data_IF_513342502888
#
_entry.id   IF_513342502888
#
_cell.length_a   1.000
_cell.length_b   1.000
_cell.length_c   1.000
_cell.angle_alpha   90.00
_cell.angle_beta   90.00
_cell.angle_gamma   90.00
#
_symmetry.space_group_name_H-M   'P 1'
#
loop_
_entity.id
_entity.type
_entity.pdbx_description
1 polymer ?
#
# COMPACT_ATOMS: atom_id res chain seq x y z
N UNK A 1 16.67 -10.24 -0.54
CA UNK A 1 15.58 -9.46 0.16
C UNK A 1 14.49 -9.81 -0.85
N UNK A 2 13.03 -9.64 -0.70
CA UNK A 2 12.22 -9.40 -1.65
C UNK A 2 10.99 -8.07 -1.21
N UNK A 3 10.45 -7.73 -2.49
CA UNK A 3 9.40 -6.92 -2.25
C UNK A 3 7.92 -7.75 -2.54
N UNK A 4 7.21 -7.58 -1.36
CA UNK A 4 5.39 -7.70 -1.58
C UNK A 4 4.86 -6.18 -2.01
N UNK A 5 4.48 -6.89 -3.43
CA UNK A 5 4.19 -5.72 -4.46
C UNK A 5 2.56 -5.95 -4.15
N UNK A 6 1.23 -5.04 -3.23
CA UNK A 6 0.09 -5.33 -3.63
C UNK A 6 -0.19 -3.80 -3.12
N UNK A 7 -1.99 -3.87 -2.98
CA UNK A 7 -2.81 -2.59 -2.48
C UNK A 7 -2.80 -2.60 -1.22
N UNK A 8 -2.43 -3.68 0.01
CA UNK A 8 -2.23 -3.41 1.42
C UNK A 8 -3.26 -2.18 2.49
N UNK A 9 -4.33 -2.01 1.86
CA UNK A 9 -5.16 -0.62 1.72
C UNK A 9 -5.36 -0.71 3.32
N UNK A 10 -5.18 -1.30 4.20
CA UNK A 10 -5.88 -1.84 5.46
C UNK A 10 -4.37 -2.42 6.68
N UNK A 11 -4.75 -1.46 7.71
CA UNK A 11 -3.62 -1.82 8.93
C UNK A 11 -3.84 -3.58 9.16
N UNK A 12 -4.92 -3.59 8.91
CA UNK A 12 -5.05 -5.67 8.78
C UNK A 12 -4.70 -6.35 8.18
N UNK A 13 -4.63 -5.67 6.55
CA UNK A 13 -4.21 -6.91 5.58
C UNK A 13 -2.41 -6.82 6.32
N UNK A 14 -1.61 -5.63 6.35
CA UNK A 14 -0.44 -5.20 6.67
C UNK A 14 -0.14 -6.32 7.64
N UNK A 15 -0.68 -6.00 8.44
CA UNK A 15 -0.54 -7.23 10.12
C UNK A 15 -0.18 -8.55 10.16
N UNK A 16 -1.29 -8.86 8.81
CA UNK A 16 -0.78 -10.61 8.93
C UNK A 16 0.30 -10.91 7.76
N UNK A 17 1.01 -10.02 7.22
CA UNK A 17 2.11 -9.54 6.10
C UNK A 17 3.16 -9.84 6.81
N UNK A 18 3.18 -8.87 8.04
CA UNK A 18 4.22 -8.53 8.77
C UNK A 18 4.41 -9.30 9.79
N UNK A 19 3.71 -10.07 10.29
CA UNK A 19 3.08 -11.38 11.21
C UNK A 19 4.34 -12.36 10.95
N UNK A 20 3.67 -12.40 9.62
CA UNK A 20 4.56 -13.35 8.57
C UNK A 20 5.61 -13.35 8.61
N UNK A 21 6.45 -12.23 8.25
CA UNK A 21 7.65 -11.58 7.81
C UNK A 21 8.50 -11.56 9.54
N UNK A 22 7.76 -11.67 10.37
CA UNK A 22 8.77 -11.52 11.66
C UNK A 22 8.94 -13.09 12.32
N UNK A 23 8.00 -13.75 11.56
CA UNK A 23 8.38 -15.59 12.08
C UNK A 23 9.61 -16.09 11.07
N UNK A 24 10.16 -15.19 10.54
CA UNK A 24 11.15 -15.74 9.75
C UNK A 24 12.32 -14.82 10.04
N UNK A 25 12.16 -13.94 11.23
CA UNK A 25 13.13 -12.80 11.73
C UNK A 25 13.36 -12.47 10.73
N UNK A 26 12.46 -11.37 9.38
CA UNK A 26 12.89 -10.95 8.67
C UNK A 26 13.09 -8.99 9.03
N UNK A 27 13.52 -8.01 8.98
CA UNK A 27 13.47 -6.79 8.78
C UNK A 27 12.64 -6.21 7.69
N UNK A 28 11.22 -5.94 8.23
CA UNK A 28 10.46 -5.47 7.21
C UNK A 28 10.23 -3.72 7.42
N UNK A 29 10.57 -3.15 5.96
CA UNK A 29 10.07 -1.42 5.71
C UNK A 29 8.86 -1.41 5.03
N UNK A 30 8.17 -1.00 5.46
CA UNK A 30 7.09 -0.21 4.65
C UNK A 30 7.08 1.22 3.73
N UNK A 31 6.98 1.04 2.34
CA UNK A 31 7.07 2.42 1.57
C UNK A 31 5.64 2.56 1.09
N UNK A 32 5.21 3.69 1.64
CA UNK A 32 3.78 4.09 1.33
C UNK A 32 3.84 5.08 0.31
N UNK A 33 2.97 4.44 -0.73
CA UNK A 33 3.32 5.65 -1.74
C UNK A 33 1.82 6.04 -2.03
N UNK A 34 1.80 7.68 -2.58
CA UNK A 34 0.54 8.11 -2.43
C UNK A 34 0.59 9.54 -3.87
N UNK A 35 -0.35 9.52 -4.52
CA UNK A 35 -0.54 10.65 -5.40
C UNK A 35 -1.69 11.22 -4.79
N UNK A 36 -2.13 12.10 -4.92
CA UNK A 36 -3.52 13.03 -5.17
C UNK A 36 -4.55 12.15 -6.28
N UNK A 37 -6.06 12.11 -5.29
CA UNK A 37 -6.81 11.37 -5.40
C UNK A 37 -7.02 11.43 -7.55
N UNK A 38 -7.31 12.96 -8.18
CA UNK A 38 -7.43 12.87 -9.45
C UNK A 38 -6.34 12.34 -10.37
N UNK A 39 -5.18 12.58 -9.84
CA UNK A 39 -4.26 11.90 -10.46
C UNK A 39 -3.68 10.59 -10.36
N UNK A 40 -4.07 10.02 -9.41
CA UNK A 40 -3.91 8.31 -8.98
C UNK A 40 -5.68 7.59 -10.62
N UNK A 41 -6.49 8.75 -10.59
CA UNK A 41 -7.60 8.21 -11.59
C UNK A 41 -6.90 8.35 -12.73
N UNK A 42 -6.32 9.45 -13.01
CA UNK A 42 -5.68 9.79 -14.11
C UNK A 42 -4.34 8.97 -14.42
N UNK A 43 -3.98 8.65 -13.62
CA UNK A 43 -2.88 7.54 -14.53
C UNK A 43 -3.53 6.28 -14.35
N UNK A 44 -4.50 5.68 -13.81
CA UNK A 44 -5.43 4.29 -13.73
C UNK A 44 -5.96 4.37 -15.27
N UNK A 45 -6.25 5.63 -15.89
CA UNK A 45 -7.12 5.57 -16.91
C UNK A 45 -5.97 5.55 -18.24
N UNK A 46 -4.59 5.77 -17.96
CA UNK A 46 -3.46 5.99 -18.75
C UNK A 46 -2.76 4.60 -19.22
N UNK A 47 -3.31 3.17 -18.06
CA UNK A 47 -2.72 2.26 -18.83
C UNK A 47 -3.42 1.25 -19.18
N UNK A 48 -2.47 0.31 -19.52
CA UNK A 48 -3.36 -0.75 -20.47
C UNK A 48 -4.32 -1.69 -19.83
N UNK A 49 -4.10 -1.89 -18.70
CA UNK A 49 -4.96 -2.76 -18.15
C UNK A 49 -5.38 -1.61 -16.63
N UNK A 50 -6.84 -0.81 -17.52
CA UNK A 50 -7.52 -0.20 -16.83
C UNK A 50 -8.44 -1.15 -15.69
N UNK A 51 -8.73 -0.48 -14.48
CA UNK A 51 -8.85 -0.53 -13.01
C UNK A 51 -10.58 0.14 -13.63
N UNK A 52 -11.56 -0.62 -13.22
CA UNK A 52 -12.90 0.07 -12.95
C UNK A 52 -12.65 0.96 -12.06
N UNK A 53 -13.38 2.26 -12.33
CA UNK A 53 -13.20 3.80 -10.89
C UNK A 53 -13.75 2.95 -10.00
N UNK A 54 -14.62 2.25 -9.76
CA UNK A 54 -15.62 2.31 -8.23
C UNK A 54 -14.81 1.17 -7.60
N UNK A 55 -13.71 0.49 -8.34
CA UNK A 55 -12.96 -0.72 -7.33
C UNK A 55 -11.80 0.49 -6.97
N UNK A 56 -11.05 1.57 -7.61
CA UNK A 56 -10.48 2.49 -6.97
C UNK A 56 -11.01 3.27 -6.07
N UNK A 57 -11.75 3.60 -5.82
CA UNK A 57 -12.70 4.60 -5.08
C UNK A 57 -13.00 3.82 -3.49
N UNK A 58 -13.51 2.35 -3.82
CA UNK A 58 -13.63 1.40 -2.72
C UNK A 58 -12.61 1.10 -2.16
N UNK A 59 -10.83 0.80 -3.35
CA UNK A 59 -9.92 0.63 -1.83
C UNK A 59 -9.14 2.03 -1.47
N UNK A 60 -9.64 3.17 -2.24
CA UNK A 60 -8.94 4.40 -1.46
C UNK A 60 -10.18 5.15 -0.08
N UNK A 61 -11.23 4.43 0.10
CA UNK A 61 -12.37 4.62 1.59
C UNK A 61 -11.97 3.67 2.33
N UNK A 62 -10.53 2.23 1.81
CA UNK A 62 -10.08 1.74 3.16
C UNK A 62 -8.28 1.72 3.18
N UNK A 63 -8.63 3.07 3.07
CA UNK A 63 -6.88 3.23 3.16
C UNK A 63 -6.82 3.54 4.54
N UNK A 64 -6.07 3.05 5.47
CA UNK A 64 -5.64 3.48 6.40
C UNK A 64 -3.92 3.70 6.26
N UNK A 65 -3.55 4.63 6.60
CA UNK A 65 -2.28 5.43 5.98
C UNK A 65 -1.04 4.49 7.40
N UNK A 66 0.06 3.85 6.88
CA UNK A 66 0.58 2.90 7.86
C UNK A 66 1.45 3.87 8.86
N UNK A 67 1.09 3.93 9.63
CA UNK A 67 1.93 4.06 11.44
C UNK A 67 3.12 3.69 11.05
N UNK A 68 4.20 4.41 11.95
CA UNK A 68 5.63 4.00 12.15
C UNK A 68 5.67 2.88 13.25
N UNK A 69 5.15 2.81 13.58
CA UNK A 69 4.87 1.47 14.79
C UNK A 69 4.45 0.08 14.07
N UNK A 70 3.98 -0.16 12.66
CA UNK A 70 3.63 -0.91 12.24
C UNK A 70 4.89 -1.53 11.45
N UNK A 71 6.29 -1.53 11.86
CA UNK A 71 7.25 -2.21 11.46
C UNK A 71 8.32 -1.14 11.46
N UNK A 72 9.71 -2.10 11.06
CA UNK A 72 11.12 -1.44 11.62
C UNK A 72 11.79 -0.06 11.04
N UNK A 73 10.63 0.12 10.15
CA UNK A 73 10.93 1.45 9.25
C UNK A 73 9.86 1.79 8.36
N UNK A 74 9.33 3.07 8.05
CA UNK A 74 7.82 3.31 7.43
C UNK A 74 8.46 4.44 6.62
N UNK A 75 8.54 4.36 5.28
CA UNK A 75 8.79 5.71 4.74
C UNK A 75 7.91 5.94 3.86
N UNK A 76 7.75 7.38 3.78
CA UNK A 76 6.04 8.15 2.75
C UNK A 76 6.63 8.56 1.10
N UNK A 77 6.33 8.34 0.61
CA UNK A 77 6.13 8.39 -0.70
C UNK A 77 5.34 9.18 -1.55
N UNK A 78 4.98 10.54 -1.07
CA UNK A 78 3.69 11.52 -1.31
C UNK A 78 4.12 11.92 -2.60
N UNK A 79 3.79 12.34 -3.48
CA UNK A 79 4.14 12.96 -4.10
C UNK A 79 3.29 14.00 -5.47
#
# INVERSE_FOLDING_TARGET
>A
SFVWNATNTTSQMRMQLIDLFLTYKAKVNIVYIEVPYHSLHNQNKNRDDVVPAGVIDKLVRKLEVPALWEAHKVVYRIR
#
